data_IF_502177314418
#
_entry.id   IF_502177314418
#
_cell.length_a   1.000
_cell.length_b   1.000
_cell.length_c   1.000
_cell.angle_alpha   90.00
_cell.angle_beta   90.00
_cell.angle_gamma   90.00
#
_symmetry.space_group_name_H-M   'P 1'
#
loop_
_entity.id
_entity.type
_entity.pdbx_description
1 polymer ?
#
# COMPACT_ATOMS: atom_id res chain seq x y z
N UNK A 1 19.40 13.95 12.52
CA UNK A 1 19.39 12.56 12.48
C UNK A 1 20.76 12.27 11.22
N UNK A 2 21.68 11.25 11.64
CA UNK A 2 22.10 11.83 10.66
C UNK A 2 22.53 9.63 9.86
N UNK A 3 23.04 9.67 8.90
CA UNK A 3 22.90 8.22 8.34
C UNK A 3 24.57 8.07 8.41
N UNK A 4 24.92 6.77 8.10
CA UNK A 4 26.30 6.56 8.63
C UNK A 4 26.68 4.90 8.55
N UNK A 5 28.28 4.60 8.87
CA UNK A 5 28.47 3.10 9.44
C UNK A 5 28.72 3.42 10.53
N UNK A 6 28.67 2.98 11.34
CA UNK A 6 29.51 2.95 13.02
C UNK A 6 30.65 1.88 12.86
N UNK A 7 31.17 2.72 13.24
CA UNK A 7 32.87 2.37 12.83
C UNK A 7 33.69 1.83 13.89
N UNK A 8 32.96 2.74 15.35
CA UNK A 8 33.72 1.54 16.62
C UNK A 8 32.61 2.60 17.91
N UNK A 9 32.28 0.75 18.97
CA UNK A 9 31.14 1.21 19.19
C UNK A 9 31.78 0.92 21.13
N UNK A 10 31.84 1.60 21.96
CA UNK A 10 32.21 1.17 22.92
C UNK A 10 30.93 1.55 24.35
N UNK A 11 31.15 1.43 25.17
CA UNK A 11 30.40 1.73 26.67
C UNK A 11 30.01 3.45 26.96
N UNK A 12 31.39 3.67 26.30
CA UNK A 12 31.80 5.40 27.15
C UNK A 12 31.34 6.30 25.36
N UNK A 13 31.59 5.89 23.79
CA UNK A 13 31.19 6.38 22.73
C UNK A 13 31.06 5.70 21.48
N UNK A 14 30.58 6.36 20.77
CA UNK A 14 30.51 5.78 18.87
C UNK A 14 30.95 6.59 18.45
N UNK A 15 32.02 5.91 17.62
CA UNK A 15 32.45 6.48 16.52
C UNK A 15 31.81 5.99 15.14
N UNK A 16 31.29 7.53 14.54
CA UNK A 16 30.28 6.86 13.19
C UNK A 16 30.67 7.63 11.94
N UNK A 17 30.97 7.12 11.32
CA UNK A 17 31.37 8.12 9.84
C UNK A 17 29.75 8.06 9.07
N UNK A 18 30.06 9.61 8.56
CA UNK A 18 28.70 10.01 8.26
C UNK A 18 28.75 9.74 6.55
N UNK A 19 27.95 9.31 5.80
CA UNK A 19 27.72 9.17 4.05
C UNK A 19 28.89 10.33 3.28
N UNK A 20 29.21 11.59 4.07
CA UNK A 20 29.91 12.67 3.28
C UNK A 20 31.36 12.10 3.50
N UNK A 21 32.02 11.07 4.34
CA UNK A 21 33.01 10.81 4.56
C UNK A 21 33.52 11.58 5.77
N UNK A 22 32.67 12.32 6.22
CA UNK A 22 33.55 13.14 7.82
C UNK A 22 33.21 11.82 8.90
N UNK A 23 33.92 11.70 10.08
CA UNK A 23 33.90 11.02 11.08
C UNK A 23 33.63 12.07 11.87
N UNK A 24 32.19 11.13 13.05
CA UNK A 24 31.71 11.82 13.99
C UNK A 24 32.36 11.27 15.81
N UNK A 25 32.62 11.85 16.62
CA UNK A 25 32.40 10.67 17.81
C UNK A 25 31.30 11.65 18.71
N UNK A 26 30.47 10.68 19.02
CA UNK A 26 29.70 11.21 20.40
C UNK A 26 30.17 10.91 21.31
N UNK A 27 29.73 11.15 22.88
CA UNK A 27 30.11 10.23 24.07
C UNK A 27 28.19 9.61 24.16
N UNK A 28 28.21 8.04 23.95
CA UNK A 28 27.00 7.09 24.61
C UNK A 28 25.80 8.01 25.43
N UNK A 29 26.01 9.13 26.32
CA UNK A 29 25.45 9.62 27.22
C UNK A 29 24.11 10.71 26.21
N UNK A 30 24.85 10.96 24.99
CA UNK A 30 24.59 12.27 24.06
C UNK A 30 23.22 11.47 22.92
N UNK A 31 23.54 10.57 23.04
CA UNK A 31 23.13 9.29 21.67
C UNK A 31 21.66 9.40 22.36
N UNK A 32 20.58 10.00 21.55
CA UNK A 32 19.48 9.60 22.20
C UNK A 32 18.80 8.44 21.52
N UNK A 33 19.11 7.81 20.56
CA UNK A 33 19.04 6.83 19.94
C UNK A 33 19.78 6.68 18.95
N UNK A 34 20.63 4.94 18.79
CA UNK A 34 21.34 4.21 17.40
C UNK A 34 20.38 3.59 17.17
N UNK A 35 20.20 2.95 15.77
CA UNK A 35 19.72 1.99 15.13
C UNK A 35 20.38 1.37 13.99
N UNK A 36 20.51 0.77 14.02
CA UNK A 36 20.85 -0.28 12.34
C UNK A 36 19.36 -0.13 11.23
N UNK A 37 19.77 0.69 10.17
CA UNK A 37 18.92 0.77 9.06
C UNK A 37 18.67 0.16 8.15
N UNK A 38 17.86 -0.63 7.02
CA UNK A 38 18.09 -1.15 5.92
C UNK A 38 17.24 0.06 4.98
N UNK A 39 18.40 0.56 3.83
CA UNK A 39 17.60 1.37 2.65
C UNK A 39 18.98 1.36 2.22
N UNK A 40 19.15 2.45 1.00
CA UNK A 40 20.39 2.71 0.42
C UNK A 40 20.50 4.08 -0.06
N UNK A 41 21.32 4.26 -0.29
CA UNK A 41 22.07 5.84 -0.49
C UNK A 41 21.40 5.86 -2.19
N UNK A 42 20.83 7.36 -1.92
CA UNK A 42 20.52 7.91 -3.97
C UNK A 42 20.78 9.58 -3.54
N UNK A 43 21.55 9.63 -4.35
CA UNK A 43 22.04 11.50 -4.35
C UNK A 43 22.56 11.83 -3.15
N UNK A 44 23.33 10.98 -2.34
CA UNK A 44 23.70 11.40 -0.76
C UNK A 44 22.80 11.79 0.05
N UNK A 45 21.51 11.54 -0.39
CA UNK A 45 20.29 11.14 0.89
C UNK A 45 20.27 9.56 0.90
N UNK A 46 19.63 9.24 2.07
CA UNK A 46 19.18 8.17 2.86
C UNK A 46 17.79 7.66 2.26
N UNK A 47 17.80 6.57 1.43
CA UNK A 47 16.47 6.48 0.68
C UNK A 47 16.20 5.25 1.85
N UNK A 48 15.20 5.11 2.64
CA UNK A 48 14.50 3.67 2.98
C UNK A 48 13.40 2.44 2.31
N UNK A 49 13.32 1.75 2.33
CA UNK A 49 12.49 0.91 1.39
C UNK A 49 10.92 1.21 1.80
N UNK A 50 10.44 0.93 0.74
CA UNK A 50 8.99 1.14 0.79
C UNK A 50 8.59 0.07 1.58
N UNK A 51 7.40 -0.31 2.59
CA UNK A 51 6.83 -1.12 2.89
C UNK A 51 5.22 -0.88 2.37
N UNK A 52 5.43 -0.15 1.97
CA UNK A 52 3.22 0.15 1.19
C UNK A 52 3.50 -0.29 -0.05
N UNK A 53 3.95 -0.98 -0.49
CA UNK A 53 4.08 -1.59 -1.96
C UNK A 53 3.15 -2.89 -2.10
N UNK A 54 1.87 -3.21 -1.63
CA UNK A 54 1.70 -4.14 -1.90
C UNK A 54 0.06 -3.84 -2.28
N UNK A 55 -0.31 -2.32 -2.44
CA UNK A 55 -1.40 -1.60 -2.93
C UNK A 55 -1.23 -0.20 -3.38
N UNK A 56 -2.05 -0.05 -4.42
CA UNK A 56 -2.15 1.40 -4.54
C UNK A 56 -3.52 2.46 -3.67
N UNK A 57 -3.88 3.12 -4.18
CA UNK A 57 -5.06 3.82 -2.96
C UNK A 57 -6.03 2.80 -2.78
N UNK A 58 -6.46 2.19 -3.35
CA UNK A 58 -7.65 1.02 -3.02
C UNK A 58 -7.06 -0.64 -3.81
N UNK A 59 -6.54 -0.68 -4.60
CA UNK A 59 -6.15 -1.71 -5.50
C UNK A 59 -5.25 -1.94 -5.06
N UNK A 60 -5.21 -3.96 -4.82
CA UNK A 60 -4.03 -4.56 -4.77
C UNK A 60 -2.53 -4.08 -5.76
N UNK A 61 -1.86 -4.19 -5.61
CA UNK A 61 -0.74 -4.54 -6.62
C UNK A 61 -0.31 -6.02 -6.98
N UNK A 62 1.07 -6.56 -7.73
CA UNK A 62 0.99 -7.97 -7.85
C UNK A 62 1.68 -8.24 -6.95
N UNK A 63 2.44 -7.61 -5.89
CA UNK A 63 3.06 -7.75 -4.67
C UNK A 63 2.94 -8.31 -3.46
N UNK A 64 2.67 -9.18 -2.82
CA UNK A 64 2.55 -9.64 -1.59
C UNK A 64 3.03 -9.16 -0.70
N UNK A 65 2.61 -9.03 0.86
CA UNK A 65 3.25 -9.14 2.15
C UNK A 65 4.17 -9.90 2.21
N UNK A 66 5.05 -9.71 3.02
CA UNK A 66 6.31 -10.77 3.33
C UNK A 66 5.22 -11.68 4.83
N UNK A 67 5.95 -12.78 4.69
CA UNK A 67 5.43 -14.10 6.23
C UNK A 67 5.70 -12.94 7.16
N UNK A 68 4.60 -12.75 8.21
CA UNK A 68 4.72 -12.55 9.34
C UNK A 68 4.31 -10.67 9.40
N UNK A 69 4.49 -10.52 7.88
CA UNK A 69 4.27 -8.58 7.88
C UNK A 69 2.56 -8.58 7.75
N UNK A 70 2.21 -7.47 8.99
CA UNK A 70 0.69 -6.99 8.90
C UNK A 70 0.65 -5.58 9.22
N UNK A 71 -0.24 -5.46 7.73
CA UNK A 71 -0.33 -3.85 7.67
C UNK A 71 -1.86 -3.76 8.10
N UNK A 72 -2.38 -2.68 9.18
CA UNK A 72 -3.37 -2.22 9.27
C UNK A 72 -3.81 -0.86 9.32
N UNK A 73 -4.92 -0.05 8.55
CA UNK A 73 -5.32 0.66 7.91
C UNK A 73 -6.30 1.24 8.05
N UNK A 74 -7.05 2.20 7.36
CA UNK A 74 -8.53 2.47 6.55
C UNK A 74 -8.30 3.23 5.53
N UNK A 75 -9.18 2.79 4.68
CA UNK A 75 -9.48 3.89 3.27
C UNK A 75 -10.99 4.73 3.74
N UNK A 76 -10.35 5.44 3.08
CA UNK A 76 -11.63 6.87 3.48
C UNK A 76 -11.95 7.06 4.91
N UNK A 77 -11.01 6.56 6.18
CA UNK A 77 -12.05 6.99 7.23
C UNK A 77 -12.69 6.25 7.68
N UNK A 78 -13.15 5.39 6.53
CA UNK A 78 -14.69 4.34 6.98
C UNK A 78 -14.01 2.94 6.42
N UNK A 79 -13.45 2.47 6.10
CA UNK A 79 -13.25 1.05 5.63
C UNK A 79 -12.17 0.53 6.48
N UNK A 80 -11.87 0.57 7.69
CA UNK A 80 -11.24 -0.15 8.18
C UNK A 80 -10.66 -1.65 7.67
N UNK A 81 -9.16 -2.02 7.77
CA UNK A 81 -9.03 -3.16 7.64
C UNK A 81 -7.44 -3.57 8.05
N UNK A 82 -7.11 -4.98 8.41
CA UNK A 82 -6.33 -5.68 8.61
C UNK A 82 -5.69 -6.65 7.18
N UNK A 83 -4.61 -7.08 6.76
CA UNK A 83 -3.72 -7.35 6.33
C UNK A 83 -2.77 -8.66 6.57
N UNK A 84 -2.68 -9.29 5.90
CA UNK A 84 -1.50 -10.63 7.02
C UNK A 84 -0.87 -10.66 5.88
N UNK A 85 0.50 -11.19 5.42
CA UNK A 85 0.96 -12.25 5.00
C UNK A 85 1.42 -13.46 5.86
N UNK A 86 0.63 -14.16 5.16
CA UNK A 86 0.58 -15.69 6.17
C UNK A 86 1.95 -16.36 5.21
N UNK A 87 2.13 -16.13 3.96
CA UNK A 87 3.62 -16.81 3.53
C UNK A 87 4.63 -15.41 2.58
N UNK A 88 5.44 -15.69 2.33
CA UNK A 88 6.12 -15.00 1.14
C UNK A 88 4.89 -14.39 0.13
N UNK A 89 4.35 -15.72 -0.39
CA UNK A 89 3.54 -15.46 -1.65
C UNK A 89 1.87 -15.26 -1.26
N UNK A 90 1.32 -15.64 -0.09
CA UNK A 90 0.08 -15.81 -0.09
C UNK A 90 -0.11 -14.85 1.41
N UNK A 91 -1.09 -13.67 0.91
CA UNK A 91 -1.43 -12.64 1.84
C UNK A 91 -3.07 -13.13 2.19
N UNK A 92 -3.58 -12.97 3.70
CA UNK A 92 -5.19 -12.89 3.79
C UNK A 92 -5.55 -11.46 4.62
N UNK A 93 -6.15 -10.61 3.74
CA UNK A 93 -7.01 -9.49 4.34
C UNK A 93 -8.29 -9.46 5.03
N UNK A 94 -9.01 -8.71 5.54
CA UNK A 94 -10.30 -8.35 5.94
C UNK A 94 -10.40 -7.23 6.64
N UNK A 95 -11.93 -6.89 6.49
CA UNK A 95 -12.48 -5.58 7.45
C UNK A 95 -13.71 -5.39 7.12
N UNK A 96 -14.13 -4.39 7.86
CA UNK A 96 -15.85 -4.31 8.17
C UNK A 96 -16.15 -2.69 8.03
N UNK A 97 -17.23 -1.91 7.50
CA UNK A 97 -17.02 -0.78 7.35
C UNK A 97 -17.24 0.21 8.79
N UNK A 98 -17.01 1.58 9.15
CA UNK A 98 -17.58 1.81 10.52
C UNK A 98 -18.82 2.53 10.19
N UNK A 99 -19.42 1.92 10.79
CA UNK A 99 -21.20 2.37 10.13
C UNK A 99 -21.87 2.69 11.88
N UNK A 100 -22.14 3.95 11.94
CA UNK A 100 -22.25 4.31 13.32
C UNK A 100 -24.24 4.04 12.64
N UNK A 101 -24.74 3.72 14.00
CA UNK A 101 -26.47 3.84 14.08
C UNK A 101 -27.25 2.36 13.03
N UNK A 102 -26.17 1.61 12.37
CA UNK A 102 -27.38 0.18 11.86
C UNK A 102 -27.11 -1.13 13.46
N UNK A 103 -27.98 -1.74 13.93
CA UNK A 103 -27.99 -2.69 14.23
C UNK A 103 -26.32 -3.71 14.13
N UNK A 104 -26.25 -3.57 15.44
CA UNK A 104 -24.48 -4.64 15.59
C UNK A 104 -24.71 -5.59 14.65
N UNK A 105 -25.67 -6.17 14.51
CA UNK A 105 -25.58 -7.76 13.95
C UNK A 105 -25.31 -8.17 12.59
N UNK A 106 -26.01 -7.11 11.33
CA UNK A 106 -26.43 -7.23 10.40
C UNK A 106 -24.81 -6.84 9.59
N UNK A 107 -23.83 -6.56 9.91
CA UNK A 107 -23.00 -5.54 9.48
C UNK A 107 -21.80 -6.09 8.49
N UNK A 108 -22.02 -5.38 7.31
CA UNK A 108 -21.17 -6.15 6.40
C UNK A 108 -19.75 -6.68 6.52
N UNK A 109 -18.84 -7.48 6.24
CA UNK A 109 -17.26 -7.90 6.58
C UNK A 109 -16.79 -8.15 4.93
N UNK A 110 -15.68 -8.31 4.88
CA UNK A 110 -14.92 -8.49 3.78
C UNK A 110 -13.79 -9.40 3.56
N UNK A 111 -13.38 -10.03 3.17
CA UNK A 111 -12.09 -10.82 2.84
C UNK A 111 -11.31 -10.62 1.88
N UNK A 112 -10.24 -10.63 1.78
CA UNK A 112 -9.41 -10.37 0.36
C UNK A 112 -8.17 -11.28 0.60
N UNK A 113 -8.45 -12.61 0.50
CA UNK A 113 -7.15 -13.56 0.03
C UNK A 113 -6.42 -13.71 -1.13
N UNK A 114 -5.50 -13.31 -1.61
CA UNK A 114 -4.12 -12.92 -3.00
C UNK A 114 -2.89 -13.81 -2.48
N UNK A 115 -2.76 -14.47 -3.56
CA UNK A 115 -1.78 -15.63 -3.91
C UNK A 115 -0.81 -14.90 -4.96
N UNK A 116 0.31 -14.43 -5.02
CA UNK A 116 1.42 -14.16 -5.90
C UNK A 116 2.32 -15.84 -6.67
N UNK A 117 1.35 -15.32 -8.03
CA UNK A 117 1.64 -16.15 -8.64
C UNK A 117 3.19 -16.06 -9.39
N UNK A 118 3.90 -14.71 -9.69
CA UNK A 118 4.74 -14.62 -10.43
C UNK A 118 5.34 -13.75 -9.59
N UNK A 119 7.03 -13.56 -9.21
CA UNK A 119 7.45 -13.02 -8.36
C UNK A 119 9.01 -13.01 -9.05
N UNK A 120 9.59 -11.70 -9.72
CA UNK A 120 10.52 -11.78 -10.10
C UNK A 120 11.49 -10.19 -9.71
N UNK A 121 12.50 -9.75 -9.94
CA UNK A 121 12.85 -8.64 -9.77
C UNK A 121 11.73 -7.53 -9.94
N UNK A 122 11.74 -7.56 -11.72
CA UNK A 122 10.64 -6.53 -11.99
C UNK A 122 9.37 -6.49 -12.20
N UNK A 123 8.65 -7.74 -12.58
CA UNK A 123 7.31 -8.47 -12.97
C UNK A 123 7.05 -9.07 -11.45
N UNK A 124 6.10 -8.33 -11.17
CA UNK A 124 5.12 -9.40 -9.95
C UNK A 124 3.95 -9.44 -10.53
N UNK A 125 3.12 -10.35 -9.99
CA UNK A 125 1.98 -11.22 -10.28
C UNK A 125 1.03 -11.55 -9.47
N UNK A 126 -0.10 -11.25 -9.55
CA UNK A 126 -1.08 -11.88 -8.21
C UNK A 126 -2.63 -12.35 -8.61
N UNK A 127 -3.00 -13.13 -8.10
CA UNK A 127 -4.14 -13.62 -7.85
C UNK A 127 -5.00 -13.49 -6.84
N UNK A 128 -6.41 -12.99 -7.23
CA UNK A 128 -7.07 -12.54 -5.55
C UNK A 128 -8.53 -12.35 -5.70
N UNK A 129 -9.26 -12.58 -4.49
CA UNK A 129 -10.75 -12.39 -4.46
C UNK A 129 -10.70 -10.63 -3.01
N UNK A 130 -11.23 -10.06 -3.74
CA UNK A 130 -12.44 -9.26 -2.86
C UNK A 130 -13.88 -9.61 -2.32
N UNK A 131 -14.20 -10.52 -1.33
CA UNK A 131 -15.59 -10.63 -1.18
C UNK A 131 -16.11 -10.20 0.02
N UNK A 132 -17.52 -9.34 -0.11
CA UNK A 132 -18.05 -8.87 0.81
C UNK A 132 -19.09 -10.03 1.25
N UNK A 133 -19.22 -10.22 2.41
CA UNK A 133 -20.26 -11.03 3.02
C UNK A 133 -21.22 -9.92 3.81
N UNK A 134 -22.96 -10.20 3.17
CA UNK A 134 -23.47 -8.98 3.73
C UNK A 134 -24.57 -10.51 4.49
N UNK A 135 -24.76 -10.01 6.10
CA UNK A 135 -25.12 -11.05 7.10
C UNK A 135 -26.82 -10.63 6.51
N UNK A 136 -27.30 -10.01 5.84
CA UNK A 136 -28.73 -9.75 5.82
C UNK A 136 -29.53 -10.41 4.07
N UNK A 137 -28.42 -10.34 3.14
CA UNK A 137 -28.45 -10.30 1.78
C UNK A 137 -27.14 -11.22 1.29
N UNK A 138 -27.54 -10.91 -0.30
CA UNK A 138 -26.20 -11.90 -1.35
C UNK A 138 -24.79 -11.33 -1.19
N UNK A 139 -24.39 -12.15 -0.83
CA UNK A 139 -22.79 -11.38 -0.84
C UNK A 139 -22.31 -10.96 -2.62
N UNK A 140 -21.43 -10.43 -2.35
CA UNK A 140 -20.88 -10.15 -3.50
C UNK A 140 -19.28 -9.64 -3.76
N UNK A 141 -18.89 -9.50 -5.15
CA UNK A 141 -16.87 -9.15 -5.05
C UNK A 141 -16.45 -9.29 -6.20
N UNK A 142 -15.23 -9.40 -6.23
CA UNK A 142 -14.52 -8.65 -7.51
C UNK A 142 -13.68 -10.49 -7.47
N UNK A 143 -13.30 -11.17 -8.21
CA UNK A 143 -12.22 -12.09 -8.49
C UNK A 143 -11.47 -11.49 -9.39
N UNK A 144 -9.93 -11.28 -8.98
CA UNK A 144 -9.18 -10.28 -10.32
C UNK A 144 -7.66 -11.18 -10.32
N UNK A 145 -7.26 -10.59 -11.31
CA UNK A 145 -5.79 -11.00 -11.68
C UNK A 145 -5.09 -9.56 -11.45
N UNK A 146 -3.96 -9.15 -11.38
CA UNK A 146 -2.70 -8.08 -11.25
C UNK A 146 -1.38 -8.45 -11.22
N UNK A 147 -1.30 -7.50 -12.56
CA UNK A 147 0.29 -7.80 -12.58
C UNK A 147 0.85 -6.16 -12.30
N UNK A 148 2.18 -6.17 -11.82
CA UNK A 148 3.46 -4.77 -11.35
C UNK A 148 4.38 -5.06 -12.12
N UNK A 149 4.85 -3.73 -13.11
CA UNK A 149 6.24 -4.09 -13.42
C UNK A 149 7.15 -2.80 -12.88
N UNK A 150 8.21 -3.10 -12.74
CA UNK A 150 9.12 -1.89 -11.98
C UNK A 150 9.55 -2.29 -10.47
N UNK A 151 10.22 -1.59 -10.06
CA UNK A 151 11.14 -1.53 -8.51
C UNK A 151 9.92 -0.98 -7.58
N UNK A 152 10.00 -1.33 -6.26
CA UNK A 152 9.11 -0.67 -5.11
C UNK A 152 9.14 0.87 -5.11
N UNK A 153 9.97 1.59 -6.28
CA UNK A 153 10.10 3.18 -5.97
C UNK A 153 9.10 3.59 -7.60
N UNK A 154 9.72 2.90 -8.31
CA UNK A 154 8.62 3.20 -10.04
C UNK A 154 8.13 1.62 -10.62
N UNK A 155 7.06 2.13 -10.52
CA UNK A 155 5.94 1.06 -11.03
C UNK A 155 4.81 0.97 -11.80
N UNK A 156 4.29 0.07 -12.45
CA UNK A 156 3.27 0.44 -13.24
C UNK A 156 2.37 -0.83 -13.14
N UNK A 157 1.19 -0.87 -12.54
CA UNK A 157 0.52 -1.90 -12.32
C UNK A 157 -0.90 -2.40 -13.30
N UNK A 158 -1.39 -3.03 -13.66
CA UNK A 158 -2.54 -3.11 -14.63
C UNK A 158 -3.31 -4.63 -14.06
N UNK A 159 -4.34 -4.39 -13.87
CA UNK A 159 -4.99 -5.64 -13.09
C UNK A 159 -7.02 -5.78 -14.18
N UNK A 160 -6.82 -6.83 -13.88
CA UNK A 160 -8.33 -7.04 -14.61
C UNK A 160 -9.22 -7.63 -13.48
N UNK A 161 -9.97 -7.46 -13.05
CA UNK A 161 -11.06 -8.26 -12.09
C UNK A 161 -13.14 -8.38 -12.98
N UNK A 162 -13.66 -9.70 -12.25
CA UNK A 162 -14.81 -10.10 -12.86
C UNK A 162 -15.93 -9.59 -11.09
N UNK A 163 -16.50 -8.90 -11.18
CA UNK A 163 -17.55 -8.06 -10.44
C UNK A 163 -18.42 -9.11 -10.31
N UNK A 164 -18.95 -9.55 -9.48
CA UNK A 164 -20.12 -10.88 -9.21
C UNK A 164 -21.36 -10.12 -7.81
N UNK A 165 -22.45 -10.30 -7.85
CA UNK A 165 -23.25 -10.42 -6.58
C UNK A 165 -24.71 -11.54 -7.67
N UNK A 166 -25.12 -12.10 -6.92
CA UNK A 166 -25.96 -12.85 -7.18
C UNK A 166 -25.58 -13.44 -8.75
N UNK A 167 -26.65 -13.05 -9.72
CA UNK A 167 -26.42 -13.40 -11.32
C UNK A 167 -25.79 -12.50 -11.87
N UNK A 168 -25.33 -11.00 -11.21
CA UNK A 168 -24.77 -10.26 -12.19
C UNK A 168 -23.50 -10.43 -12.39
N UNK A 169 -23.05 -10.21 -13.50
CA UNK A 169 -21.62 -10.06 -13.41
C UNK A 169 -20.98 -8.93 -14.35
N UNK A 170 -19.73 -8.13 -13.83
CA UNK A 170 -19.55 -6.84 -14.61
C UNK A 170 -17.90 -7.27 -14.52
N UNK A 171 -17.04 -6.80 -15.58
CA UNK A 171 -15.87 -6.57 -16.21
C UNK A 171 -15.33 -5.49 -15.78
N UNK A 172 -14.09 -5.24 -15.11
CA UNK A 172 -13.28 -4.07 -14.02
C UNK A 172 -12.10 -3.95 -14.82
N UNK A 173 -11.26 -3.12 -15.45
CA UNK A 173 -10.00 -3.06 -15.60
C UNK A 173 -9.27 -1.66 -14.93
N UNK A 174 -8.01 -2.00 -14.23
CA UNK A 174 -7.31 -1.05 -13.76
C UNK A 174 -5.85 -0.90 -14.24
N UNK A 175 -5.80 0.39 -14.31
CA UNK A 175 -4.21 0.81 -14.28
C UNK A 175 -3.63 1.92 -13.49
N UNK A 176 -2.69 1.35 -12.98
CA UNK A 176 -2.21 2.40 -11.93
C UNK A 176 -0.72 2.80 -11.89
N UNK A 177 -0.18 3.54 -11.25
CA UNK A 177 1.39 3.98 -10.80
C UNK A 177 1.92 4.53 -9.87
N UNK A 178 2.92 3.79 -9.60
CA UNK A 178 3.66 4.99 -8.58
C UNK A 178 5.37 5.41 -9.01
N UNK A 179 5.43 6.66 -7.97
CA UNK A 179 6.91 7.48 -8.44
C UNK A 179 7.40 8.05 -7.02
N UNK A 180 8.16 7.38 -6.72
CA UNK A 180 9.25 8.35 -5.46
C UNK A 180 9.69 8.89 -5.97
N UNK A 181 9.21 10.00 -5.26
CA UNK A 181 9.76 11.49 -6.20
C UNK A 181 10.65 12.53 -4.69
N UNK A 182 10.73 11.78 -3.45
CA UNK A 182 11.55 12.32 -2.11
C UNK A 182 11.65 10.98 -1.50
N UNK A 183 12.53 10.80 -0.74
CA UNK A 183 12.75 9.75 0.44
C UNK A 183 11.08 10.09 0.98
N UNK A 184 10.58 11.11 1.17
CA UNK A 184 9.07 10.79 2.32
C UNK A 184 7.72 10.77 1.15
N UNK A 185 8.03 10.67 -0.11
CA UNK A 185 6.50 11.38 -1.06
C UNK A 185 7.13 10.47 -2.32
N UNK A 186 5.31 10.06 -2.36
CA UNK A 186 5.27 8.83 -4.22
C UNK A 186 4.26 9.90 -4.76
N UNK A 187 4.33 10.05 -5.98
CA UNK A 187 2.93 10.51 -6.93
C UNK A 187 2.53 9.15 -7.60
N UNK A 188 1.16 8.78 -7.40
CA UNK A 188 0.75 7.74 -7.36
C UNK A 188 -0.95 8.29 -8.33
N UNK A 189 -1.46 6.95 -9.28
CA UNK A 189 -2.39 7.22 -10.33
C UNK A 189 -2.74 5.96 -10.23
N UNK A 190 -4.29 6.06 -9.87
CA UNK A 190 -5.10 4.27 -9.87
C UNK A 190 -6.26 4.51 -10.85
N UNK A 191 -6.81 4.19 -12.02
CA UNK A 191 -7.49 4.31 -13.03
C UNK A 191 -8.92 3.02 -13.18
N UNK A 192 -9.80 3.40 -13.22
CA UNK A 192 -10.68 2.19 -13.28
C UNK A 192 -11.60 2.35 -14.49
N UNK A 193 -12.18 1.51 -15.79
CA UNK A 193 -12.91 1.49 -16.43
C UNK A 193 -13.81 -0.04 -16.60
N UNK A 194 -14.79 0.07 -16.84
CA UNK A 194 -15.41 -0.83 -16.91
C UNK A 194 -17.18 -0.77 -17.92
N UNK A 195 -17.88 -1.15 -18.13
CA UNK A 195 -19.17 -1.17 -19.11
C UNK A 195 -19.25 -0.20 -19.20
N UNK A 196 -19.34 0.06 -20.91
CA UNK A 196 -19.83 1.99 -21.62
C UNK A 196 -19.25 2.77 -21.33
N UNK A 197 -17.87 2.37 -21.14
CA UNK A 197 -16.00 3.64 -20.59
C UNK A 197 -16.79 4.12 -19.58
N UNK A 198 -17.62 4.08 -18.88
CA UNK A 198 -17.89 4.27 -16.88
C UNK A 198 -16.53 4.31 -16.73
N UNK A 199 -16.37 4.94 -15.08
CA UNK A 199 -14.73 4.40 -14.91
C UNK A 199 -14.45 5.54 -13.60
N UNK A 200 -13.18 5.35 -12.99
CA UNK A 200 -12.71 6.36 -11.89
C UNK A 200 -11.43 6.66 -12.08
N UNK A 201 -10.83 8.18 -12.17
CA UNK A 201 -9.19 8.24 -12.44
C UNK A 201 -9.24 8.94 -11.29
N UNK A 202 -8.03 8.52 -10.78
CA UNK A 202 -7.33 9.54 -9.90
C UNK A 202 -5.57 9.54 -9.88
N UNK A 203 -5.75 10.84 -8.80
CA UNK A 203 -3.87 10.57 -9.02
C UNK A 203 -3.42 11.98 -7.38
N UNK A 204 -2.84 11.33 -6.96
CA UNK A 204 -2.06 12.05 -5.53
C UNK A 204 -1.43 11.46 -5.37
N UNK A 205 -0.78 11.95 -4.19
CA UNK A 205 0.20 12.21 -2.82
C UNK A 205 0.21 10.50 -2.24
N UNK A 206 1.05 9.63 -1.95
CA UNK A 206 1.26 9.03 -0.71
C UNK A 206 2.81 9.53 -0.10
N UNK A 207 2.37 9.88 1.32
CA UNK A 207 3.49 10.61 2.58
C UNK A 207 4.12 9.18 3.03
N UNK A 208 4.99 9.25 3.20
CA UNK A 208 6.01 7.56 3.13
C UNK A 208 6.94 8.24 4.81
N UNK A 209 6.24 7.81 5.97
CA UNK A 209 6.76 7.48 7.80
C UNK A 209 8.01 5.97 7.42
N UNK A 210 8.21 5.57 8.53
CA UNK A 210 8.92 4.54 8.59
C UNK A 210 8.15 2.95 8.45
N UNK A 211 6.66 3.56 9.15
CA UNK A 211 5.92 2.29 9.48
C UNK A 211 4.23 2.72 8.65
N UNK A 212 4.11 4.30 8.85
CA UNK A 212 2.74 4.63 8.59
C UNK A 212 3.04 5.36 7.00
N UNK A 213 2.43 5.64 6.56
CA UNK A 213 1.87 5.66 4.97
C UNK A 213 0.83 6.59 5.20
N UNK A 214 0.37 7.82 4.73
CA UNK A 214 -0.86 8.37 4.43
C UNK A 214 -1.06 9.02 3.19
N UNK A 215 -2.06 8.75 2.14
CA UNK A 215 -2.64 8.89 0.60
C UNK A 215 -3.30 10.13 1.07
N UNK A 216 -2.83 10.99 -0.08
CA UNK A 216 -4.11 12.44 -0.38
C UNK A 216 -4.74 12.64 -1.91
N UNK A 217 -5.06 11.85 -2.79
CA UNK A 217 -5.14 12.15 -3.74
C UNK A 217 -6.95 12.77 -4.28
N UNK A 218 -7.06 12.99 -5.27
CA UNK A 218 -8.51 13.29 -5.75
C UNK A 218 -8.94 12.12 -6.82
N UNK A 219 -10.40 11.74 -7.05
CA UNK A 219 -10.97 10.58 -7.60
C UNK A 219 -11.91 11.64 -8.46
N UNK A 220 -12.02 10.91 -9.47
CA UNK A 220 -12.85 11.88 -10.57
C UNK A 220 -14.01 10.59 -11.42
N UNK A 221 -14.83 10.45 -11.20
CA UNK A 221 -16.03 9.52 -11.91
C UNK A 221 -16.34 9.70 -13.49
N UNK A 222 -15.82 8.88 -14.10
CA UNK A 222 -15.82 9.67 -15.98
C UNK A 222 -17.28 8.10 -16.36
N UNK A 223 -18.03 9.30 -17.64
CA UNK A 223 -18.90 8.40 -17.93
C UNK A 223 -20.84 8.60 -17.50
N UNK A 224 -20.27 8.94 -16.22
CA UNK A 224 -21.73 9.54 -15.55
C UNK A 224 -21.95 10.89 -15.43
N UNK A 225 -21.93 12.04 -17.08
CA UNK A 225 -22.50 13.24 -17.80
C UNK A 225 -22.21 14.51 -16.21
N UNK A 226 -22.01 14.20 -14.99
CA UNK A 226 -21.25 15.30 -14.10
C UNK A 226 -19.80 15.24 -13.54
N UNK A 227 -18.89 16.56 -13.47
CA UNK A 227 -17.91 16.19 -13.47
C UNK A 227 -17.99 16.27 -11.45
N UNK A 228 -17.63 15.76 -10.46
CA UNK A 228 -17.43 15.30 -9.62
C UNK A 228 -16.31 15.00 -9.08
N UNK A 229 -15.63 15.76 -8.34
CA UNK A 229 -14.30 15.33 -7.90
C UNK A 229 -14.53 14.60 -5.91
N UNK A 230 -13.46 13.56 -5.73
CA UNK A 230 -14.11 13.52 -4.67
C UNK A 230 -12.58 13.68 -3.64
N UNK A 231 -12.08 13.67 -2.28
CA UNK A 231 -10.96 13.35 -2.10
C UNK A 231 -10.94 11.77 -1.81
N UNK A 232 -9.95 11.47 -1.56
CA UNK A 232 -9.15 9.91 -1.35
C UNK A 232 -8.18 10.17 -0.64
N UNK A 233 -8.22 9.72 0.80
CA UNK A 233 -7.93 9.85 2.08
C UNK A 233 -7.31 8.64 2.56
N UNK A 234 -6.00 8.09 2.92
CA UNK A 234 -6.12 6.50 3.69
C UNK A 234 -4.86 6.63 4.71
N UNK A 235 -4.78 5.94 5.40
CA UNK A 235 -3.38 5.76 6.47
C UNK A 235 -3.61 4.35 6.53
N UNK A 236 -2.23 4.23 6.54
CA UNK A 236 -1.69 2.62 6.98
C UNK A 236 -0.39 2.17 7.82
N UNK A 237 -0.81 1.47 8.49
CA UNK A 237 0.64 1.26 9.29
C UNK A 237 1.12 -0.06 9.19
N UNK A 238 2.33 -0.47 8.58
CA UNK A 238 2.72 -1.92 8.83
C UNK A 238 3.99 -1.87 10.05
N UNK A 239 3.45 -3.42 10.52
CA UNK A 239 4.09 -3.81 11.84
C UNK A 239 5.43 -4.80 11.07
#
# INVERSE_FOLDING_TARGET
>A
RMYGTVERETDQEVGFRTQAGATVTARRQEIVSLRLVKGRIEDGEFIRPDLHRSRLFFAPTGRSLAKGQVSVGVFEFLAPFVQIGVTDRLSVGGGTPLVFGIDDWDRPFWLTPKFQVVNSARVQASVGVLHVFDVGGEGGGIAYGVGTFGSSDNAITAGAGLGYSGDDRTGVVMVGGERRVRSNIKLLTENYMWKNGDGILSGGIRFLGERLSADLALAVPIGVGELIAFPVVNFVYVF
#
